data_IF_862395823211
#
_entry.id   IF_862395823211
#
_cell.length_a   1.000
_cell.length_b   1.000
_cell.length_c   1.000
_cell.angle_alpha   90.00
_cell.angle_beta   90.00
_cell.angle_gamma   90.00
#
_symmetry.space_group_name_H-M   'P 1'
#
loop_
_entity.id
_entity.type
_entity.pdbx_description
1 polymer ?
#
# COMPACT_ATOMS: atom_id res chain seq x y z
N UNK A 1 -17.39 2.76 9.55
CA UNK A 1 -16.58 3.25 8.13
C UNK A 1 -16.14 4.69 8.53
N UNK A 2 -14.56 4.17 8.56
CA UNK A 2 -13.16 5.46 9.11
C UNK A 2 -13.45 6.59 8.27
N UNK A 3 -12.78 5.39 6.71
CA UNK A 3 -12.23 6.38 5.83
C UNK A 3 -13.41 7.34 5.34
N UNK A 4 -14.73 7.72 5.90
CA UNK A 4 -15.71 8.73 5.61
C UNK A 4 -16.01 9.55 6.69
N UNK A 5 -15.32 9.22 7.49
CA UNK A 5 -15.56 10.30 9.09
C UNK A 5 -14.59 12.11 8.54
N UNK A 6 -15.45 12.74 8.60
CA UNK A 6 -15.44 14.21 8.65
C UNK A 6 -13.94 14.75 8.85
N UNK A 7 -13.44 14.20 10.25
CA UNK A 7 -12.01 14.74 10.08
C UNK A 7 -10.59 13.43 9.28
N UNK A 8 -11.10 12.66 8.29
CA UNK A 8 -10.61 11.73 7.69
C UNK A 8 -10.42 13.29 6.21
N UNK A 9 -11.48 13.50 6.06
CA UNK A 9 -11.81 14.54 4.49
C UNK A 9 -10.75 15.80 5.17
N UNK A 10 -10.99 16.23 6.07
CA UNK A 10 -10.33 17.25 6.75
C UNK A 10 -9.24 17.62 6.63
N UNK A 11 -8.68 16.04 7.21
CA UNK A 11 -6.98 16.01 6.83
C UNK A 11 -6.73 15.96 5.35
N UNK A 12 -7.14 15.19 4.20
CA UNK A 12 -7.15 15.45 3.15
C UNK A 12 -6.69 16.75 2.33
N UNK A 13 -8.08 17.95 2.97
CA UNK A 13 -8.39 19.14 2.26
C UNK A 13 -6.72 19.31 2.83
N UNK A 14 -6.44 19.61 3.69
CA UNK A 14 -5.25 20.42 4.46
C UNK A 14 -4.24 19.40 3.75
N UNK A 15 -3.83 18.16 3.48
CA UNK A 15 -2.88 17.40 3.03
C UNK A 15 -3.03 17.98 1.19
N UNK A 16 -4.11 18.67 0.73
CA UNK A 16 -4.23 18.76 -0.94
C UNK A 16 -4.27 17.03 -1.54
N UNK A 17 -4.66 16.29 -0.55
CA UNK A 17 -5.12 14.65 -1.47
C UNK A 17 -6.29 14.87 -2.13
N UNK A 18 -6.90 14.95 -3.01
CA UNK A 18 -8.11 14.63 -3.60
C UNK A 18 -8.29 13.25 -3.48
N UNK A 19 -9.94 13.05 -2.26
CA UNK A 19 -9.87 11.52 -1.98
C UNK A 19 -10.70 10.87 -3.46
N UNK A 20 -10.21 9.78 -3.65
CA UNK A 20 -10.73 9.06 -4.54
C UNK A 20 -11.81 8.23 -3.95
N UNK A 21 -12.86 8.32 -3.44
CA UNK A 21 -13.27 7.50 -3.01
C UNK A 21 -14.35 7.01 -4.18
N UNK A 22 -14.28 5.88 -4.62
CA UNK A 22 -15.41 5.05 -5.74
C UNK A 22 -16.18 5.03 -5.20
N UNK A 23 -16.91 5.29 -6.82
CA UNK A 23 -18.68 4.94 -6.76
C UNK A 23 -18.91 3.98 -6.35
N UNK A 24 -20.01 3.79 -5.64
CA UNK A 24 -20.75 2.35 -4.97
C UNK A 24 -20.57 1.28 -6.22
N UNK A 25 -19.45 0.51 -6.66
CA UNK A 25 -19.62 -0.22 -7.24
C UNK A 25 -18.16 -0.44 -8.20
N UNK A 26 -17.41 0.42 -8.10
CA UNK A 26 -15.79 0.46 -8.48
C UNK A 26 -14.60 -0.84 -7.72
N UNK A 27 -14.91 -1.96 -7.75
CA UNK A 27 -14.30 -2.50 -6.78
C UNK A 27 -12.75 -2.50 -6.98
N UNK A 28 -12.63 -2.31 -8.43
CA UNK A 28 -10.76 -2.27 -9.19
C UNK A 28 -10.06 -1.46 -8.49
N UNK A 29 -10.77 -0.44 -7.93
CA UNK A 29 -9.73 0.49 -6.91
C UNK A 29 -9.54 -0.58 -5.79
N UNK A 30 -10.03 -1.10 -4.99
CA UNK A 30 -9.95 -1.79 -3.77
C UNK A 30 -9.33 -2.73 -3.94
N UNK A 31 -9.20 -3.44 -4.96
CA UNK A 31 -8.89 -5.15 -5.53
C UNK A 31 -7.58 -5.16 -5.06
N UNK A 32 -6.92 -4.52 -5.54
CA UNK A 32 -4.96 -3.80 -5.00
C UNK A 32 -5.03 -4.56 -3.52
N UNK A 33 -5.63 -2.98 -2.83
CA UNK A 33 -5.18 -3.21 -1.80
C UNK A 33 -6.02 -4.53 -1.02
N UNK A 34 -7.03 -4.99 -1.00
CA UNK A 34 -8.23 -6.40 -0.89
C UNK A 34 -6.54 -7.40 -1.08
N UNK A 35 -6.35 -7.36 -2.13
CA UNK A 35 -5.00 -9.28 -2.05
C UNK A 35 -3.91 -8.94 -1.13
N UNK A 36 -2.99 -7.16 -1.36
CA UNK A 36 -2.10 -6.69 -0.45
C UNK A 36 -2.37 -7.37 0.82
N UNK A 37 -3.39 -6.80 1.40
CA UNK A 37 -4.20 -7.28 2.78
C UNK A 37 -4.97 -8.94 3.22
N UNK A 38 -4.78 -9.52 1.99
CA UNK A 38 -4.83 -10.52 2.24
C UNK A 38 -3.92 -11.67 1.78
N UNK A 39 -2.62 -11.01 1.33
CA UNK A 39 -1.34 -11.49 1.34
C UNK A 39 -0.47 -11.57 3.18
N UNK A 40 -1.00 -10.01 3.43
CA UNK A 40 -0.42 -9.96 4.88
C UNK A 40 -0.80 -10.60 6.11
N UNK A 41 -2.75 -10.97 5.75
CA UNK A 41 -3.24 -11.87 6.93
C UNK A 41 -3.01 -13.38 6.39
N UNK A 42 -2.65 -13.97 5.05
CA UNK A 42 -2.24 -14.77 5.11
C UNK A 42 -0.45 -15.76 5.59
N UNK A 43 0.34 -14.60 5.86
CA UNK A 43 1.72 -14.90 5.60
C UNK A 43 2.02 -14.56 6.73
N UNK A 44 1.26 -13.30 8.07
CA UNK A 44 1.78 -12.74 9.52
C UNK A 44 0.66 -13.00 10.23
N UNK A 45 -0.88 -13.08 9.81
CA UNK A 45 -1.77 -13.11 11.02
C UNK A 45 -2.04 -14.58 11.09
N UNK A 46 -2.28 -15.35 10.39
CA UNK A 46 -2.54 -16.41 10.26
C UNK A 46 -1.89 -17.49 10.90
N UNK A 47 -0.57 -17.49 10.18
CA UNK A 47 0.89 -18.48 10.43
C UNK A 47 1.25 -18.65 11.82
N UNK A 48 0.90 -17.94 12.78
CA UNK A 48 1.29 -17.67 14.40
C UNK A 48 0.14 -16.61 15.57
N UNK A 49 0.63 -17.31 16.74
CA UNK A 49 -0.06 -17.18 17.60
C UNK A 49 0.84 -15.98 18.13
N UNK A 50 -0.05 -14.54 18.50
CA UNK A 50 0.47 -13.86 19.07
C UNK A 50 0.33 -13.61 20.48
N UNK A 51 1.75 -13.43 21.58
CA UNK A 51 1.86 -13.21 22.90
C UNK A 51 1.17 -11.80 23.25
N UNK A 52 1.14 -10.54 22.11
CA UNK A 52 0.87 -9.18 22.79
C UNK A 52 1.01 -8.15 21.16
N UNK A 53 0.28 -7.49 21.52
CA UNK A 53 0.37 -6.57 19.95
C UNK A 53 1.81 -6.08 19.69
N UNK A 54 2.59 -5.38 20.02
CA UNK A 54 4.07 -5.14 19.87
C UNK A 54 4.92 -6.45 19.67
N UNK A 55 4.49 -7.12 19.86
CA UNK A 55 5.35 -8.40 18.81
C UNK A 55 4.47 -8.45 17.72
N UNK A 56 3.20 -8.78 17.52
CA UNK A 56 2.09 -8.55 16.18
C UNK A 56 2.68 -7.17 15.37
N UNK A 57 3.05 -6.06 15.84
CA UNK A 57 3.56 -5.05 15.28
C UNK A 57 4.70 -4.81 15.02
N UNK A 58 5.71 -5.75 15.17
CA UNK A 58 7.05 -5.60 14.78
C UNK A 58 7.07 -6.66 13.86
N UNK A 59 6.15 -7.55 13.84
CA UNK A 59 6.97 -8.64 12.27
C UNK A 59 5.60 -8.33 11.53
N UNK A 60 4.54 -7.07 11.61
CA UNK A 60 4.13 -6.55 10.65
C UNK A 60 5.00 -5.16 10.13
N UNK A 61 6.03 -4.87 10.76
CA UNK A 61 7.19 -3.95 9.98
C UNK A 61 7.80 -4.64 9.59
N UNK A 62 8.37 -5.87 9.97
CA UNK A 62 9.14 -6.80 9.50
C UNK A 62 8.73 -7.21 8.18
N UNK A 63 7.50 -7.48 7.73
CA UNK A 63 6.47 -8.26 6.76
C UNK A 63 6.45 -6.63 5.31
N UNK A 64 6.35 -5.73 5.91
CA UNK A 64 6.27 -4.68 5.35
C UNK A 64 7.64 -4.11 4.60
N UNK A 65 8.77 -4.05 5.47
CA UNK A 65 9.98 -3.74 4.84
C UNK A 65 10.10 -5.05 3.84
N UNK A 66 10.23 -6.43 4.22
CA UNK A 66 10.40 -7.67 3.23
C UNK A 66 9.54 -7.18 1.86
N UNK A 67 8.53 -6.57 2.05
CA UNK A 67 7.40 -6.79 0.61
C UNK A 67 8.22 -5.85 -0.21
N UNK A 68 8.32 -4.66 0.45
CA UNK A 68 8.86 -3.27 -0.28
C UNK A 68 10.34 -3.28 -0.65
N UNK A 69 10.75 -3.79 0.03
CA UNK A 69 12.39 -3.93 -0.08
C UNK A 69 13.29 -4.76 -0.46
N UNK A 70 12.83 -6.02 -0.41
CA UNK A 70 13.51 -7.38 -0.86
C UNK A 70 12.52 -8.06 -1.79
N UNK A 71 11.04 -8.58 -1.61
CA UNK A 71 10.22 -8.93 -2.40
C UNK A 71 10.65 -8.93 -3.92
N UNK A 72 10.84 -10.01 -4.91
CA UNK A 72 10.66 -9.76 -6.24
C UNK A 72 9.21 -10.06 -6.57
N UNK A 73 8.56 -9.25 -7.37
CA UNK A 73 7.23 -9.45 -8.07
C UNK A 73 7.36 -9.45 -9.28
N UNK A 74 7.11 -10.81 -10.05
CA UNK A 74 6.93 -11.16 -11.26
C UNK A 74 6.41 -10.21 -12.07
N UNK A 75 5.00 -9.68 -11.83
CA UNK A 75 4.17 -8.53 -12.19
C UNK A 75 5.49 -7.75 -12.75
N UNK A 76 5.80 -6.88 -12.01
CA UNK A 76 6.41 -5.55 -12.19
C UNK A 76 8.37 -6.02 -12.59
N UNK A 77 8.62 -7.60 -13.18
CA UNK A 77 10.02 -7.68 -13.16
C UNK A 77 10.81 -7.92 -12.66
N UNK A 78 10.41 -8.66 -12.08
CA UNK A 78 11.40 -9.51 -10.39
C UNK A 78 12.17 -8.25 -10.02
N UNK A 79 11.45 -7.42 -9.92
CA UNK A 79 12.32 -6.35 -8.54
C UNK A 79 11.80 -5.72 -7.47
N UNK A 80 11.98 -5.25 -6.54
CA UNK A 80 11.74 -5.04 -4.74
C UNK A 80 10.43 -4.08 -5.91
N UNK A 81 9.08 -3.68 -5.00
CA UNK A 81 8.44 -3.07 -5.45
C UNK A 81 9.00 -1.69 -5.03
N UNK A 82 9.26 -1.23 -4.08
CA UNK A 82 10.45 0.37 -3.72
C UNK A 82 11.03 0.44 -5.05
N UNK A 83 11.85 -0.43 -5.60
CA UNK A 83 12.48 -0.58 -6.28
C UNK A 83 12.25 0.00 -8.37
N UNK A 84 10.73 -0.88 -8.37
CA UNK A 84 9.77 -0.01 -9.25
C UNK A 84 8.91 1.14 -9.44
N UNK A 85 8.93 1.79 -7.82
CA UNK A 85 8.41 2.87 -7.94
C UNK A 85 9.58 3.99 -8.09
N UNK A 86 9.95 3.78 -7.44
CA UNK A 86 11.29 5.02 -7.68
C UNK A 86 11.57 4.83 -9.38
N UNK A 87 11.35 3.89 -10.14
CA UNK A 87 11.95 3.57 -11.81
C UNK A 87 10.52 4.84 -12.32
N UNK A 88 9.15 4.47 -11.88
CA UNK A 88 8.62 5.02 -12.55
C UNK A 88 8.40 6.39 -12.12
N UNK A 89 8.71 7.16 -10.75
CA UNK A 89 8.86 8.36 -10.76
C UNK A 89 9.89 9.09 -11.48
N UNK A 90 11.36 8.32 -11.44
CA UNK A 90 12.10 9.01 -12.24
C UNK A 90 11.52 9.01 -13.96
N UNK A 91 10.80 8.28 -14.26
CA UNK A 91 10.42 8.62 -15.79
C UNK A 91 9.22 9.51 -15.59
N UNK A 92 8.29 9.34 -14.94
CA UNK A 92 7.27 10.80 -14.78
C UNK A 92 7.99 12.24 -14.75
N UNK A 93 8.87 12.48 -14.02
CA UNK A 93 9.75 13.53 -13.80
C UNK A 93 10.61 13.82 -15.35
N UNK A 94 10.90 12.96 -15.95
CA UNK A 94 11.36 13.24 -16.96
C UNK A 94 9.94 13.55 -18.62
N UNK A 95 9.12 12.96 -18.24
CA UNK A 95 8.53 13.13 -18.63
C UNK A 95 7.57 14.23 -18.61
N UNK A 96 7.58 15.13 -17.48
CA UNK A 96 7.13 16.48 -17.11
C UNK A 96 8.01 17.43 -17.69
N UNK A 97 9.49 17.29 -17.31
CA UNK A 97 10.31 17.98 -17.90
C UNK A 97 10.64 18.37 -19.22
N UNK A 98 10.20 17.14 -19.96
CA UNK A 98 10.34 16.52 -21.66
C UNK A 98 9.11 17.64 -22.22
N UNK A 99 7.53 18.35 -21.61
CA UNK A 99 6.69 18.69 -21.87
C UNK A 99 6.12 19.90 -21.55
#
# INVERSE_FOLDING_TARGET
>A
MQYVSIRYSERLVEARIEPSVGSVGDWYDNALAETINGLYKADVIHRRSWRNREQMELATLDWVHWYNDKRLLGPIGYVPPAEAEAAYDRQQIRQAEAA
#
